data_IF_310318079997
#
_entry.id   IF_310318079997
#
_cell.length_a   1.000
_cell.length_b   1.000
_cell.length_c   1.000
_cell.angle_alpha   90.00
_cell.angle_beta   90.00
_cell.angle_gamma   90.00
#
_symmetry.space_group_name_H-M   'P 1'
#
loop_
_entity.id
_entity.type
_entity.pdbx_description
1 polymer ?
#
# COMPACT_ATOMS: atom_id res chain seq x y z
N UNK A 1 -13.29 13.91 12.75
CA UNK A 1 -14.23 13.36 12.74
C UNK A 1 -14.90 13.47 11.61
N UNK A 2 -15.37 12.44 10.66
CA UNK A 2 -15.46 12.63 8.91
C UNK A 2 -17.41 12.44 9.38
N UNK A 3 -17.89 12.85 8.69
CA UNK A 3 -19.26 12.09 8.08
C UNK A 3 -19.62 11.47 6.76
N UNK A 4 -20.74 10.64 7.04
CA UNK A 4 -20.79 9.76 6.08
C UNK A 4 -22.37 10.76 5.76
N UNK A 5 -22.52 11.42 4.12
CA UNK A 5 -23.79 11.76 3.33
C UNK A 5 -24.50 10.81 2.76
N UNK A 6 -25.54 10.89 2.65
CA UNK A 6 -26.33 9.71 1.73
C UNK A 6 -27.29 10.72 0.93
N UNK A 7 -27.38 10.75 -0.54
CA UNK A 7 -28.42 11.34 -1.16
C UNK A 7 -29.88 10.77 -1.66
N UNK A 8 -30.53 11.49 -1.02
CA UNK A 8 -31.74 11.22 -0.90
C UNK A 8 -32.32 10.86 -2.46
N UNK A 9 -31.91 11.62 -3.13
CA UNK A 9 -32.34 11.37 -4.98
C UNK A 9 -31.99 10.11 -5.62
N UNK A 10 -30.87 9.95 -4.96
CA UNK A 10 -29.76 8.56 -6.03
C UNK A 10 -29.44 7.73 -5.33
N UNK A 11 -29.35 7.50 -3.64
CA UNK A 11 -28.71 7.16 -3.02
C UNK A 11 -26.77 6.71 -3.12
N UNK A 12 -26.30 7.94 -3.90
CA UNK A 12 -25.11 7.81 -3.57
C UNK A 12 -24.74 8.49 -2.50
N UNK A 13 -23.60 8.06 -1.86
CA UNK A 13 -22.69 7.60 -0.69
C UNK A 13 -21.53 9.34 -1.01
N UNK A 14 -21.44 10.33 0.02
CA UNK A 14 -20.66 11.13 -0.08
C UNK A 14 -19.81 11.22 1.39
N UNK A 15 -18.13 11.52 1.95
CA UNK A 15 -18.11 11.48 2.66
C UNK A 15 -17.58 12.76 2.59
N UNK A 16 -17.41 13.36 3.99
CA UNK A 16 -16.98 14.50 4.09
C UNK A 16 -16.10 14.44 5.50
N UNK A 17 -14.92 15.07 5.29
CA UNK A 17 -13.78 14.97 6.31
C UNK A 17 -13.72 16.38 7.35
N UNK A 18 -14.71 17.06 6.98
CA UNK A 18 -15.11 18.34 8.29
C UNK A 18 -16.68 17.92 8.27
N UNK A 19 -17.10 18.84 9.29
CA UNK A 19 -18.13 18.68 9.81
C UNK A 19 -19.37 19.82 8.90
N UNK A 20 -18.68 20.51 7.83
CA UNK A 20 -19.21 21.09 6.64
C UNK A 20 -20.60 20.59 5.85
N UNK A 21 -21.14 21.02 5.91
CA UNK A 21 -22.68 20.29 5.02
C UNK A 21 -21.94 20.30 3.34
N UNK A 22 -22.36 19.06 2.92
CA UNK A 22 -21.83 18.89 1.76
C UNK A 22 -22.82 19.32 1.06
N UNK A 23 -22.99 20.38 0.30
CA UNK A 23 -23.89 21.24 -0.25
C UNK A 23 -24.56 20.73 -1.67
N UNK A 24 -24.04 19.89 -2.29
CA UNK A 24 -24.77 19.02 -2.97
C UNK A 24 -24.20 17.57 -3.63
N UNK A 25 -25.11 16.88 -3.60
CA UNK A 25 -24.53 15.73 -4.44
C UNK A 25 -23.85 15.55 -5.89
N UNK A 26 -22.72 15.13 -5.41
CA UNK A 26 -21.61 15.45 -6.67
C UNK A 26 -22.11 14.50 -7.74
N UNK A 27 -22.38 13.06 -7.62
CA UNK A 27 -23.73 12.27 -8.51
C UNK A 27 -24.79 12.71 -9.33
N UNK A 28 -25.52 13.71 -8.55
CA UNK A 28 -27.07 14.10 -9.45
C UNK A 28 -27.21 15.33 -9.00
N UNK A 29 -26.47 16.60 -8.21
CA UNK A 29 -26.46 17.55 -7.66
C UNK A 29 -27.98 17.87 -7.04
N UNK A 30 -28.24 17.31 -6.32
CA UNK A 30 -29.58 17.31 -5.30
C UNK A 30 -28.86 17.72 -4.41
N UNK A 31 -29.90 18.75 -3.62
CA UNK A 31 -28.86 19.61 -1.81
C UNK A 31 -29.73 18.48 -1.22
N UNK A 32 -30.64 17.69 -1.41
CA UNK A 32 -31.21 16.77 -0.33
C UNK A 32 -30.36 15.68 0.14
N UNK A 33 -29.64 15.52 1.29
CA UNK A 33 -28.62 14.45 1.77
C UNK A 33 -28.90 14.15 3.10
N UNK A 34 -28.42 13.05 3.30
CA UNK A 34 -28.86 12.62 5.25
C UNK A 34 -27.60 12.32 5.49
N UNK A 35 -27.34 12.70 7.08
CA UNK A 35 -26.51 12.07 7.71
C UNK A 35 -26.57 10.42 7.45
N UNK A 36 -25.86 9.92 7.76
CA UNK A 36 -26.43 8.33 7.94
C UNK A 36 -25.24 7.84 9.09
N UNK A 37 -24.16 8.61 9.25
CA UNK A 37 -23.01 7.99 11.02
C UNK A 37 -22.54 9.43 10.58
N UNK A 38 -22.58 10.27 12.17
CA UNK A 38 -21.18 10.70 12.33
C UNK A 38 -20.30 9.66 12.92
N UNK A 39 -19.29 9.56 11.84
CA UNK A 39 -18.36 8.86 12.45
C UNK A 39 -17.33 9.38 13.16
N UNK A 40 -17.99 9.38 14.78
CA UNK A 40 -16.42 10.04 15.75
C UNK A 40 -15.89 8.70 15.28
N UNK A 41 -14.54 9.33 14.38
CA UNK A 41 -13.19 8.52 14.74
C UNK A 41 -12.82 8.77 15.86
N UNK A 42 -13.41 8.53 17.00
CA UNK A 42 -12.96 7.83 18.02
C UNK A 42 -12.73 6.43 17.41
N UNK A 43 -11.49 6.57 16.03
CA UNK A 43 -10.82 5.27 16.28
C UNK A 43 -9.98 4.83 17.86
N UNK A 44 -11.03 3.95 18.19
CA UNK A 44 -9.87 3.20 19.01
C UNK A 44 -8.33 3.30 18.37
N UNK A 45 -7.48 4.34 18.64
CA UNK A 45 -5.84 4.25 18.05
C UNK A 45 -5.70 2.52 18.13
N UNK A 46 -5.96 1.93 17.28
CA UNK A 46 -5.49 0.63 17.06
C UNK A 46 -4.00 0.88 17.54
N UNK A 47 -3.25 0.50 18.83
CA UNK A 47 -1.76 0.87 18.58
C UNK A 47 -1.21 0.06 17.25
N UNK A 48 0.04 1.11 17.13
CA UNK A 48 0.85 0.53 16.16
C UNK A 48 1.41 -0.44 15.84
N UNK A 49 0.83 -1.30 15.03
CA UNK A 49 1.32 -2.76 14.69
C UNK A 49 2.61 -3.08 13.70
N UNK A 50 3.74 -3.91 14.41
CA UNK A 50 4.58 -4.25 13.72
C UNK A 50 4.23 -5.08 12.96
N UNK A 51 4.04 -5.39 11.13
CA UNK A 51 3.63 -6.19 10.31
C UNK A 51 4.13 -7.56 10.62
N UNK A 52 2.85 -8.63 10.60
CA UNK A 52 2.81 -9.82 10.96
C UNK A 52 3.17 -10.67 9.68
N UNK A 53 3.62 -11.69 9.36
CA UNK A 53 3.73 -12.57 8.62
C UNK A 53 2.46 -12.54 7.94
N UNK A 54 2.64 -12.46 6.59
CA UNK A 54 1.16 -12.36 5.65
C UNK A 54 0.26 -10.85 5.64
N UNK A 55 1.40 -9.94 5.70
CA UNK A 55 0.52 -8.52 6.15
C UNK A 55 1.31 -7.96 4.62
N UNK A 56 -0.26 -7.56 4.17
CA UNK A 56 -0.18 -6.77 2.93
C UNK A 56 -0.40 -5.13 3.24
N UNK A 57 0.88 -4.36 3.66
CA UNK A 57 1.14 -3.08 4.29
C UNK A 57 1.27 -1.91 2.85
N UNK A 58 0.47 -1.22 2.90
CA UNK A 58 1.13 0.11 1.99
C UNK A 58 1.57 1.74 2.61
N UNK A 59 2.80 2.30 2.19
CA UNK A 59 3.03 3.60 2.54
C UNK A 59 2.37 4.41 1.58
N UNK A 60 2.54 5.82 2.19
CA UNK A 60 2.17 6.94 0.93
C UNK A 60 2.90 7.65 1.11
N UNK A 61 4.02 7.96 0.01
CA UNK A 61 5.46 8.52 0.39
C UNK A 61 5.25 10.10 -0.86
N UNK A 62 5.50 11.25 -0.27
CA UNK A 62 5.87 12.01 -0.69
C UNK A 62 7.64 12.33 -1.73
N UNK A 63 8.55 11.64 -1.68
CA UNK A 63 9.23 11.39 -2.52
C UNK A 63 10.64 10.26 -2.00
N UNK A 64 11.39 10.47 -2.56
CA UNK A 64 12.64 9.35 -2.59
C UNK A 64 13.07 8.96 -1.15
N UNK A 65 13.58 10.44 -0.55
CA UNK A 65 14.10 10.44 0.79
C UNK A 65 12.90 9.40 1.88
N UNK A 66 11.75 10.05 1.45
CA UNK A 66 11.06 9.46 2.81
C UNK A 66 10.79 7.87 1.84
N UNK A 67 10.46 7.22 0.66
CA UNK A 67 10.63 6.16 0.15
C UNK A 67 11.76 5.15 0.77
N UNK A 68 12.77 5.84 0.45
CA UNK A 68 14.36 5.31 1.31
C UNK A 68 13.96 5.34 3.01
N UNK A 69 13.53 6.16 3.60
CA UNK A 69 13.17 6.13 4.78
C UNK A 69 12.40 4.71 5.50
N UNK A 70 11.62 5.12 5.05
CA UNK A 70 9.90 3.80 5.27
C UNK A 70 10.78 2.03 4.91
N UNK A 71 11.63 2.52 3.65
CA UNK A 71 11.86 1.07 3.31
C UNK A 71 13.14 1.02 4.67
N UNK A 72 13.72 1.38 4.59
CA UNK A 72 15.35 1.31 5.41
C UNK A 72 14.24 0.86 7.02
N UNK A 73 13.37 0.93 7.96
CA UNK A 73 12.99 0.49 9.06
C UNK A 73 12.00 -0.46 8.47
N UNK A 74 11.79 -0.83 7.73
CA UNK A 74 11.23 -2.50 6.93
C UNK A 74 11.82 -3.35 6.50
N UNK A 75 13.08 -3.14 6.43
CA UNK A 75 14.32 -3.55 5.67
C UNK A 75 14.47 -4.47 7.16
N UNK A 76 15.29 -3.33 8.09
CA UNK A 76 16.26 -3.96 9.33
C UNK A 76 14.91 -4.29 10.59
N UNK A 77 13.94 -4.33 10.13
CA UNK A 77 12.63 -5.06 11.35
C UNK A 77 12.86 -6.25 10.69
N UNK A 78 12.87 -6.66 9.28
CA UNK A 78 12.90 -8.11 8.90
C UNK A 78 13.93 -8.87 9.16
N UNK A 79 14.99 -7.89 8.91
CA UNK A 79 16.47 -8.53 8.85
C UNK A 79 16.59 -9.07 10.50
N UNK A 80 15.87 -8.26 11.34
CA UNK A 80 16.24 -8.33 12.76
C UNK A 80 15.35 -9.67 13.25
N UNK A 81 14.01 -10.16 12.80
CA UNK A 81 13.00 -11.27 12.72
C UNK A 81 13.84 -12.16 11.84
N UNK A 82 14.99 -12.32 10.98
CA UNK A 82 15.47 -13.06 10.43
C UNK A 82 14.50 -13.88 9.09
N UNK A 83 13.78 -12.93 8.85
CA UNK A 83 13.87 -13.37 7.43
C UNK A 83 14.38 -12.92 6.71
N UNK A 84 13.86 -13.28 5.20
CA UNK A 84 14.63 -12.59 3.76
C UNK A 84 14.14 -12.23 3.49
N UNK A 85 15.35 -10.92 3.41
CA UNK A 85 14.41 -9.70 2.89
C UNK A 85 15.01 -9.21 1.35
N UNK A 86 13.66 -8.58 0.64
CA UNK A 86 13.99 -7.75 -0.59
C UNK A 86 13.62 -6.57 -1.21
N UNK A 87 14.07 -5.95 -1.89
CA UNK A 87 13.58 -4.77 -2.12
C UNK A 87 13.60 -4.48 -3.57
N UNK A 88 12.67 -3.85 -4.23
CA UNK A 88 12.13 -3.85 -5.74
C UNK A 88 11.60 -2.23 -5.86
N UNK A 89 12.39 -1.26 -5.00
CA UNK A 89 12.45 -0.16 -5.29
C UNK A 89 13.30 0.85 -6.64
N UNK A 90 12.83 1.83 -7.00
CA UNK A 90 13.47 2.98 -8.29
C UNK A 90 15.17 2.90 -7.45
N UNK A 91 16.14 2.71 -8.79
CA UNK A 91 17.47 3.00 -8.48
C UNK A 91 18.09 4.22 -7.24
N UNK A 92 17.40 5.61 -7.43
CA UNK A 92 17.69 6.30 -6.89
C UNK A 92 17.05 5.74 -5.26
N UNK A 93 16.06 5.48 -4.52
CA UNK A 93 16.02 4.77 -3.22
C UNK A 93 16.65 3.62 -3.03
N UNK A 94 17.04 2.79 -3.82
CA UNK A 94 18.17 1.45 -3.72
C UNK A 94 19.40 2.25 -3.30
N UNK A 95 20.17 3.32 -3.81
CA UNK A 95 20.99 4.13 -3.75
C UNK A 95 21.35 4.52 -2.22
N UNK A 96 19.96 5.40 -1.77
CA UNK A 96 19.96 5.76 -0.54
C UNK A 96 19.92 5.09 0.52
N UNK A 97 19.38 3.87 0.69
CA UNK A 97 18.83 2.73 1.35
C UNK A 97 20.56 2.29 1.62
N UNK A 98 21.33 2.23 0.47
CA UNK A 98 23.00 1.18 0.48
C UNK A 98 23.61 2.36 1.38
N UNK A 99 23.28 3.70 1.10
CA UNK A 99 23.94 4.64 1.96
C UNK A 99 23.28 4.60 3.41
N UNK A 100 22.26 4.03 4.15
CA UNK A 100 22.04 4.02 5.03
C UNK A 100 21.77 2.85 5.87
N UNK A 101 21.98 1.57 5.62
CA UNK A 101 22.16 0.76 5.77
C UNK A 101 23.77 0.44 6.45
N UNK A 102 23.98 -0.59 7.23
CA UNK A 102 25.65 -1.33 7.47
C UNK A 102 25.78 -1.97 6.51
N UNK A 103 26.83 -1.97 6.54
CA UNK A 103 27.79 -3.39 5.29
C UNK A 103 27.13 -4.83 5.93
N UNK A 104 26.31 -5.14 7.14
CA UNK A 104 26.44 -6.36 7.40
C UNK A 104 24.31 -6.26 7.01
N UNK A 105 23.90 -5.59 7.25
CA UNK A 105 22.86 -5.41 6.45
C UNK A 105 22.73 -5.44 4.79
N UNK A 106 23.48 -4.82 3.98
CA UNK A 106 23.71 -4.96 3.18
C UNK A 106 24.06 -6.43 2.22
N UNK A 107 24.55 -7.18 3.30
CA UNK A 107 24.63 -8.62 2.95
C UNK A 107 23.40 -9.24 2.72
N UNK A 108 22.99 -8.92 3.41
CA UNK A 108 21.88 -9.62 3.69
C UNK A 108 20.26 -9.32 3.39
N UNK A 109 20.05 -8.25 2.17
CA UNK A 109 19.06 -7.47 1.79
C UNK A 109 19.10 -7.78 0.21
N UNK A 110 18.36 -8.07 -1.08
CA UNK A 110 18.21 -8.00 -1.71
C UNK A 110 17.76 -6.87 -2.60
N UNK A 111 18.67 -5.64 -3.17
CA UNK A 111 17.95 -4.62 -3.81
C UNK A 111 18.05 -4.87 -5.30
N UNK A 112 17.01 -4.91 -5.69
CA UNK A 112 16.79 -4.59 -7.17
C UNK A 112 16.21 -3.24 -7.54
N UNK A 113 16.64 -3.22 -8.79
CA UNK A 113 15.86 -1.73 -9.29
C UNK A 113 14.66 -2.00 -9.85
N UNK A 114 13.64 -1.18 -9.80
CA UNK A 114 12.29 -1.33 -9.81
C UNK A 114 12.08 -1.31 -11.00
N UNK A 115 12.95 -0.65 -12.10
CA UNK A 115 12.76 -1.13 -13.35
C UNK A 115 13.03 -1.97 -14.04
N UNK A 116 13.66 -2.61 -13.33
CA UNK A 116 13.51 -4.16 -14.00
C UNK A 116 12.86 -5.34 -13.67
N UNK A 117 11.98 -4.86 -12.58
CA UNK A 117 10.56 -5.80 -12.36
C UNK A 117 9.60 -4.76 -13.07
N UNK A 118 8.93 -3.70 -12.74
CA UNK A 118 8.07 -3.45 -13.31
C UNK A 118 8.03 -2.71 -14.55
N UNK A 119 7.67 -3.26 -15.86
CA UNK A 119 7.96 -2.94 -17.11
C UNK A 119 7.08 -3.51 -17.90
N UNK A 120 6.54 -2.68 -19.07
CA UNK A 120 5.70 -2.98 -19.73
C UNK A 120 6.33 -3.96 -20.59
N UNK A 121 5.37 -4.93 -21.53
CA UNK A 121 4.18 -5.05 -20.86
C UNK A 121 4.11 -5.61 -19.44
N UNK A 122 3.64 -5.01 -18.37
CA UNK A 122 3.60 -5.58 -17.53
C UNK A 122 1.86 -6.36 -16.87
N UNK A 123 2.79 -7.45 -16.52
CA UNK A 123 1.73 -8.71 -16.23
C UNK A 123 1.70 -9.30 -15.29
N UNK A 124 0.23 -8.79 -14.04
CA UNK A 124 0.04 -8.82 -12.79
C UNK A 124 0.14 -10.41 -12.76
N UNK A 125 -0.19 -11.76 -12.87
CA UNK A 125 -0.13 -12.61 -12.62
C UNK A 125 1.03 -13.51 -12.84
N UNK A 126 1.96 -13.10 -13.62
CA UNK A 126 3.68 -13.61 -14.02
C UNK A 126 3.81 -12.82 -13.03
N UNK A 127 3.70 -11.39 -12.20
CA UNK A 127 4.72 -10.97 -11.36
C UNK A 127 4.69 -11.50 -9.64
N UNK A 128 3.25 -11.29 -9.61
CA UNK A 128 2.80 -12.15 -8.69
C UNK A 128 3.60 -14.25 -8.46
N UNK A 129 3.18 -14.62 -9.45
CA UNK A 129 3.80 -15.76 -9.31
C UNK A 129 5.40 -15.96 -9.56
N UNK A 130 5.74 -15.11 -9.68
CA UNK A 130 7.27 -14.93 -9.67
C UNK A 130 7.62 -14.53 -8.39
N UNK A 131 6.94 -13.82 -7.64
CA UNK A 131 7.21 -13.79 -6.15
C UNK A 131 6.71 -14.73 -5.36
N UNK A 132 5.39 -15.49 -5.27
CA UNK A 132 5.44 -17.01 -4.64
C UNK A 132 6.91 -17.86 -5.22
N UNK A 133 7.16 -17.61 -6.29
CA UNK A 133 8.10 -18.98 -6.22
C UNK A 133 9.31 -18.50 -5.66
N UNK A 134 9.71 -17.37 -5.62
CA UNK A 134 10.93 -16.83 -4.73
C UNK A 134 10.44 -17.06 -3.17
N UNK A 135 9.44 -16.83 -2.60
CA UNK A 135 8.85 -17.26 -1.31
C UNK A 135 8.97 -18.47 -1.22
N UNK A 136 8.55 -19.70 -1.89
CA UNK A 136 8.58 -21.23 -2.00
C UNK A 136 9.96 -21.65 -2.15
N UNK A 137 10.79 -21.06 -2.42
CA UNK A 137 12.14 -21.54 -2.45
C UNK A 137 13.05 -21.75 -1.15
N UNK A 138 12.59 -21.28 -0.61
CA UNK A 138 13.21 -21.67 0.84
C UNK A 138 12.73 -21.61 2.04
N UNK A 139 12.74 -22.20 2.89
CA UNK A 139 11.44 -22.21 4.10
C UNK A 139 11.42 -20.81 4.94
N UNK A 140 12.61 -19.96 4.72
CA UNK A 140 12.69 -18.98 5.82
C UNK A 140 11.62 -17.76 5.19
N UNK A 141 10.76 -17.02 5.99
CA UNK A 141 9.70 -16.06 5.25
C UNK A 141 9.90 -15.04 4.87
N UNK A 142 9.57 -14.38 3.63
CA UNK A 142 9.63 -13.76 2.38
C UNK A 142 9.26 -12.24 3.19
N UNK A 143 10.05 -11.43 3.31
CA UNK A 143 9.91 -9.80 2.98
C UNK A 143 10.24 -8.90 2.28
N UNK A 144 9.19 -8.20 2.02
CA UNK A 144 9.10 -7.61 -0.11
C UNK A 144 8.76 -6.52 0.67
N UNK A 145 9.71 -5.54 -0.02
CA UNK A 145 9.44 -3.74 -0.36
C UNK A 145 9.44 -3.47 -1.42
N UNK A 146 8.47 -2.86 -1.88
CA UNK A 146 8.51 -2.41 -3.81
C UNK A 146 7.13 -1.65 -3.78
N UNK A 147 7.52 -0.93 -5.21
CA UNK A 147 6.17 -0.22 -5.55
C UNK A 147 6.88 0.82 -6.63
N UNK A 148 5.92 1.12 -7.56
CA UNK A 148 6.03 2.17 -9.05
C UNK A 148 5.97 3.20 -8.24
N UNK A 149 7.15 3.85 -7.45
CA UNK A 149 7.42 5.05 -7.87
C UNK A 149 7.41 6.40 -8.92
N UNK A 150 6.46 7.06 -9.17
CA UNK A 150 6.17 7.99 -10.34
C UNK A 150 5.11 7.29 -10.87
N UNK A 151 4.67 7.63 -12.28
CA UNK A 151 3.50 7.81 -12.48
C UNK A 151 3.35 6.42 -13.08
N UNK A 152 2.23 5.49 -12.21
CA UNK A 152 1.55 4.21 -12.68
C UNK A 152 1.73 3.89 -13.91
N UNK A 153 0.53 4.94 -14.43
CA UNK A 153 0.37 4.49 -15.77
C UNK A 153 1.17 4.65 -16.46
N UNK A 154 2.33 5.24 -16.89
CA UNK A 154 3.85 4.52 -17.64
C UNK A 154 3.89 3.17 -17.58
N UNK A 155 3.45 2.37 -16.83
CA UNK A 155 4.15 1.02 -16.28
C UNK A 155 3.04 -0.09 -16.53
N UNK A 156 1.56 0.20 -16.54
CA UNK A 156 0.06 -0.40 -16.36
C UNK A 156 -1.37 0.62 -16.42
N UNK A 157 -2.15 0.10 -16.92
CA UNK A 157 -3.21 0.72 -16.94
C UNK A 157 -4.07 0.31 -15.71
N UNK A 158 -4.60 0.88 -15.00
CA UNK A 158 -5.72 0.62 -13.50
C UNK A 158 -5.92 -0.43 -13.11
N UNK A 159 -6.48 -1.44 -14.39
CA UNK A 159 -7.61 -2.20 -14.11
C UNK A 159 -6.01 -3.73 -13.98
N UNK A 160 -5.08 -3.29 -14.45
CA UNK A 160 -3.78 -4.14 -14.15
C UNK A 160 -2.98 -4.35 -12.86
N UNK A 161 -3.31 -2.98 -12.42
CA UNK A 161 -2.84 -2.15 -11.06
C UNK A 161 -3.60 -3.33 -10.18
N UNK A 162 -5.04 -3.11 -10.39
CA UNK A 162 -5.77 -3.33 -9.24
C UNK A 162 -5.82 -4.85 -9.22
N UNK A 163 -5.91 -5.40 -10.25
CA UNK A 163 -5.25 -7.04 -10.21
C UNK A 163 -4.22 -7.26 -9.33
N UNK A 164 -3.02 -6.97 -9.99
CA UNK A 164 -2.15 -7.08 -9.05
C UNK A 164 -2.32 -6.75 -7.71
N UNK A 165 -2.75 -5.83 -7.14
CA UNK A 165 -2.93 -5.47 -5.45
C UNK A 165 -3.64 -6.64 -5.06
N UNK A 166 -4.82 -6.71 -5.87
CA UNK A 166 -5.56 -8.00 -5.49
C UNK A 166 -4.68 -9.21 -5.49
N UNK A 167 -3.88 -9.84 -6.10
CA UNK A 167 -3.44 -10.94 -6.06
C UNK A 167 -2.15 -11.15 -5.27
N UNK A 168 -1.43 -10.05 -5.40
CA UNK A 168 -0.03 -9.72 -4.34
C UNK A 168 -0.86 -9.92 -2.88
N UNK A 169 -1.92 -9.40 -2.29
CA UNK A 169 -2.47 -9.48 -1.26
C UNK A 169 -3.05 -11.15 -0.82
N UNK A 170 -3.61 -11.82 -1.99
CA UNK A 170 -3.91 -13.09 -1.61
C UNK A 170 -2.37 -14.15 -1.04
N UNK A 171 -1.51 -13.49 -2.34
CA UNK A 171 -0.66 -14.35 -2.04
C UNK A 171 0.08 -13.98 -0.67
N UNK A 172 0.64 -12.59 -0.21
CA UNK A 172 0.92 -12.27 1.08
C UNK A 172 -0.01 -13.22 1.78
N UNK A 173 -1.57 -13.76 2.09
CA UNK A 173 -1.64 -14.46 3.24
C UNK A 173 -1.40 -15.73 2.70
N UNK A 174 -1.61 -16.17 1.64
CA UNK A 174 -1.73 -17.50 1.19
C UNK A 174 -0.17 -17.94 1.71
N UNK A 175 0.82 -17.85 1.14
CA UNK A 175 2.73 -17.77 1.69
C UNK A 175 3.15 -17.37 2.56
N UNK A 176 2.64 -16.74 3.05
CA UNK A 176 2.96 -15.79 4.77
C UNK A 176 4.32 -14.92 3.94
N UNK A 177 3.95 -14.17 3.27
CA UNK A 177 4.53 -13.50 2.73
C UNK A 177 4.48 -11.99 3.38
N UNK A 178 5.56 -10.98 4.18
CA UNK A 178 5.17 -9.75 4.57
C UNK A 178 5.66 -8.79 3.42
N UNK A 179 4.70 -8.01 2.50
CA UNK A 179 5.05 -6.78 1.80
C UNK A 179 4.79 -5.69 2.08
N UNK A 180 5.57 -4.71 1.93
CA UNK A 180 5.37 -3.27 2.06
C UNK A 180 5.34 -2.70 0.76
N UNK A 181 3.79 -2.00 -0.15
CA UNK A 181 3.70 -1.44 -0.99
C UNK A 181 4.30 0.07 -0.88
N UNK A 182 4.90 0.63 -1.48
CA UNK A 182 5.33 2.43 -1.60
C UNK A 182 4.64 2.78 -2.83
N UNK A 183 4.11 4.16 -2.26
CA UNK A 183 3.35 4.78 -3.49
C UNK A 183 3.63 5.97 -3.41
N UNK A 184 3.71 6.84 -4.56
CA UNK A 184 4.46 8.20 -4.50
C UNK A 184 3.02 9.04 -4.67
N UNK A 185 3.30 10.25 -3.43
CA UNK A 185 2.33 10.98 -3.60
C UNK A 185 2.57 12.18 -3.82
N UNK A 186 1.93 13.22 -4.81
CA UNK A 186 1.19 13.19 -5.95
C UNK A 186 2.42 13.11 -7.25
N UNK A 187 2.03 12.21 -8.38
CA UNK A 187 0.54 12.79 -8.57
C UNK A 187 -0.47 11.41 -8.69
N UNK A 188 -1.19 11.03 -7.90
CA UNK A 188 -1.58 9.76 -8.01
C UNK A 188 -3.00 10.30 -8.48
N UNK A 189 -3.91 9.52 -8.99
CA UNK A 189 -5.09 9.59 -9.46
C UNK A 189 -5.98 8.99 -8.28
N UNK A 190 -6.86 9.85 -8.17
CA UNK A 190 -7.91 9.66 -7.17
C UNK A 190 -8.60 7.90 -6.88
N UNK A 191 -8.99 7.38 -7.66
CA UNK A 191 -9.26 6.00 -8.68
C UNK A 191 -8.03 5.02 -7.79
N UNK A 192 -6.95 5.37 -7.87
CA UNK A 192 -5.37 4.49 -7.88
C UNK A 192 -5.31 4.64 -6.31
N UNK A 193 -5.86 5.73 -5.56
CA UNK A 193 -5.71 5.86 -3.85
C UNK A 193 -6.69 5.36 -3.42
N UNK A 194 -7.64 5.04 -3.85
CA UNK A 194 -8.87 4.41 -3.57
C UNK A 194 -9.18 2.74 -3.84
N UNK A 195 -7.88 2.61 -4.52
CA UNK A 195 -7.29 0.80 -4.99
C UNK A 195 -6.55 1.06 -3.75
N UNK A 196 -5.59 1.46 -4.06
CA UNK A 196 -4.39 1.21 -2.60
C UNK A 196 -5.05 0.95 -1.34
N UNK A 197 -6.07 1.71 -0.92
CA UNK A 197 -6.54 1.63 0.75
C UNK A 197 -7.60 0.46 0.40
N UNK A 198 -8.32 -0.19 -0.55
CA UNK A 198 -8.85 -1.17 -0.30
C UNK A 198 -8.30 -2.52 -0.69
N UNK A 199 -7.33 -2.55 -0.99
CA UNK A 199 -6.06 -3.87 -1.20
C UNK A 199 -5.08 -4.25 -0.13
N UNK A 200 -5.18 -3.70 1.17
CA UNK A 200 -4.36 -3.60 1.96
C UNK A 200 -4.72 -3.69 3.43
N UNK A 201 -3.78 -4.80 4.19
CA UNK A 201 -4.48 -4.98 5.28
C UNK A 201 -4.04 -3.75 6.69
N UNK A 202 -2.57 -3.50 5.97
CA UNK A 202 -1.99 -2.07 7.08
C UNK A 202 -2.27 -1.08 5.98
N UNK A 203 -1.72 0.28 6.81
CA UNK A 203 -1.55 1.77 5.97
C UNK A 203 -0.69 2.49 7.40
N UNK A 204 0.69 2.98 6.59
CA UNK A 204 1.37 3.73 7.56
C UNK A 204 0.72 5.03 7.54
N UNK A 205 0.88 5.78 8.56
CA UNK A 205 0.72 6.90 9.49
C UNK A 205 1.71 7.54 10.16
N UNK A 206 2.65 8.62 9.31
CA UNK A 206 3.96 9.19 10.68
C UNK A 206 4.43 8.69 11.33
N UNK A 207 4.84 7.48 10.62
CA UNK A 207 5.85 6.55 10.52
C UNK A 207 5.63 5.15 11.43
N UNK A 208 4.33 4.62 11.91
CA UNK A 208 3.44 3.86 12.54
C UNK A 208 2.62 3.06 11.58
N UNK A 209 2.54 1.74 11.28
CA UNK A 209 1.48 1.59 10.51
C UNK A 209 -0.07 0.70 11.21
N UNK A 210 -1.59 1.12 11.12
CA UNK A 210 -1.87 1.16 11.75
C UNK A 210 -3.24 -0.15 10.23
N UNK A 211 -4.21 -0.49 11.31
CA UNK A 211 -4.85 -1.24 10.79
C UNK A 211 -5.73 -0.41 9.93
N UNK A 212 -6.38 -1.09 8.49
CA UNK A 212 -7.01 -0.77 7.29
C UNK A 212 -8.58 -0.63 7.78
N UNK A 213 -9.15 0.45 8.09
CA UNK A 213 -10.55 0.36 8.05
C UNK A 213 -11.31 0.57 6.94
N UNK A 214 -10.81 0.74 5.48
CA UNK A 214 -11.42 0.47 4.32
C UNK A 214 -11.32 -0.97 3.82
N UNK A 215 -10.28 -1.87 4.00
CA UNK A 215 -10.16 -2.93 3.60
C UNK A 215 -11.50 -3.91 3.93
N UNK A 216 -12.23 -3.89 3.10
CA UNK A 216 -13.39 -4.85 2.53
C UNK A 216 -12.87 -5.92 2.06
N UNK A 217 -13.25 -7.22 2.85
CA UNK A 217 -12.74 -8.61 2.38
C UNK A 217 -14.08 -8.63 2.17
N UNK A 218 -14.23 -8.91 0.30
CA UNK A 218 -14.92 -10.05 -0.25
C UNK A 218 -14.67 -11.10 -0.26
N UNK A 219 -15.13 -11.71 0.94
CA UNK A 219 -15.21 -13.40 1.53
C UNK A 219 -16.21 -14.65 0.60
#
# INVERSE_FOLDING_TARGET
MASVFECMRCNALTYSASRSVVAACERCGSTTMRVLEEVSFETAEAAPRTPAVGDHCVTLVEDFDEAARVACRFIVDGLRAGERVMSWLPAGVCSRISATLSADELRRVELVDAATVYKAPFDAAAMVARVVDVARSEPTPLRIVGGPLGDPSEVAGFEEWERYETLAHEACVAEGITALCVWETPPMPDDVLQMVRRTHTLIEHGDELHRNPDLVWAG
#
